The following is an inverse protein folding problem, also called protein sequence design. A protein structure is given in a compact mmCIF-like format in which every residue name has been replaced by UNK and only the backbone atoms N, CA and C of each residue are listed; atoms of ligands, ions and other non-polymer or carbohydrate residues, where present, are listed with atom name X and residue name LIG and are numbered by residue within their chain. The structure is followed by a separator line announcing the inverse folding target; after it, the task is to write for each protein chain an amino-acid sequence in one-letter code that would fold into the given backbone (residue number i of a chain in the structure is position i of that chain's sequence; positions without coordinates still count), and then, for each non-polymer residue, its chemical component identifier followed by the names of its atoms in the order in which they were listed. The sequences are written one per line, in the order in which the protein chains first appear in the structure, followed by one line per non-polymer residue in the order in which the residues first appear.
data_IF_085696872856
#
_entry.id   IF_085696872856
#
_cell.length_a   1.000
_cell.length_b   1.000
_cell.length_c   1.000
_cell.angle_alpha   90.00
_cell.angle_beta   90.00
_cell.angle_gamma   90.00
#
_symmetry.space_group_name_H-M   'P 1'
#
loop_
_entity.id
_entity.type
_entity.pdbx_description
1 polymer ?
#
# COMPACT_ATOMS: atom_id res chain seq x y z
N UNK A 1 -40.13 13.73 2.10
CA UNK A 1 -38.66 13.08 2.10
C UNK A 1 -38.78 12.08 3.03
N UNK A 2 -38.11 10.82 2.55
CA UNK A 2 -37.99 10.40 3.43
C UNK A 2 -36.57 10.29 3.80
N UNK A 3 -36.34 10.06 6.03
CA UNK A 3 -35.66 10.53 6.40
C UNK A 3 -34.12 9.39 5.65
N UNK A 4 -33.41 9.74 5.23
CA UNK A 4 -32.60 8.74 4.77
C UNK A 4 -30.79 8.78 5.69
N UNK A 5 -31.22 8.80 7.24
CA UNK A 5 -29.77 8.84 7.91
C UNK A 5 -29.99 7.50 8.35
N UNK A 6 -28.74 6.43 7.39
CA UNK A 6 -28.46 5.58 8.29
C UNK A 6 -27.37 5.94 9.06
N UNK A 7 -27.69 5.86 10.59
CA UNK A 7 -26.80 5.93 11.43
C UNK A 7 -25.58 5.15 11.51
N UNK A 8 -24.73 5.94 11.10
CA UNK A 8 -23.25 5.37 10.80
C UNK A 8 -22.35 5.99 12.15
N UNK A 9 -22.71 4.47 12.69
CA UNK A 9 -21.18 4.83 14.09
C UNK A 9 -19.73 4.85 13.99
N UNK A 10 -19.81 6.61 13.75
CA UNK A 10 -18.07 6.98 13.63
C UNK A 10 -16.72 5.39 14.16
N UNK A 11 -16.07 5.45 13.52
CA UNK A 11 -15.02 3.99 13.99
C UNK A 11 -15.32 2.78 13.96
N UNK A 12 -17.03 2.38 13.75
CA UNK A 12 -17.21 1.12 13.63
C UNK A 12 -17.61 0.67 12.72
N UNK A 13 -16.72 1.01 11.55
CA UNK A 13 -16.74 0.49 9.60
C UNK A 13 -15.64 -0.76 10.12
N UNK A 14 -16.15 -1.56 9.31
CA UNK A 14 -14.86 -2.28 8.85
C UNK A 14 -14.18 -2.13 7.99
N UNK A 15 -12.71 -2.74 8.32
CA UNK A 15 -11.47 -2.25 7.30
C UNK A 15 -10.73 -3.21 7.45
N UNK A 16 -11.12 -4.89 6.90
CA UNK A 16 -10.21 -5.54 7.00
C UNK A 16 -9.88 -5.36 5.50
N UNK A 17 -10.30 -4.70 4.33
CA UNK A 17 -10.01 -4.28 2.54
C UNK A 17 -9.07 -3.27 3.03
N UNK A 18 -8.91 -2.58 3.59
CA UNK A 18 -7.80 -1.43 4.27
C UNK A 18 -6.89 -2.14 4.59
N UNK A 19 -6.61 -2.79 5.76
CA UNK A 19 -5.65 -3.65 6.57
C UNK A 19 -4.55 -4.54 5.28
N UNK A 20 -5.19 -5.24 4.31
CA UNK A 20 -5.23 -5.78 3.65
C UNK A 20 -4.52 -5.24 2.21
N UNK A 21 -4.70 -4.13 2.08
CA UNK A 21 -4.49 -2.80 1.33
C UNK A 21 -3.19 -2.60 1.45
N UNK A 22 -2.93 -2.16 3.00
CA UNK A 22 -1.50 -1.68 3.11
C UNK A 22 -0.69 -2.72 3.48
N UNK A 23 -0.78 -3.90 3.64
CA UNK A 23 -0.21 -5.51 3.85
C UNK A 23 0.20 -5.22 2.40
N UNK A 24 -0.38 -5.38 1.55
CA UNK A 24 -0.09 -5.61 -0.29
C UNK A 24 1.03 -3.80 -0.47
N UNK A 25 -0.02 -2.97 0.35
CA UNK A 25 1.63 -1.98 -0.33
C UNK A 25 2.73 -2.00 0.31
N UNK A 26 3.08 -2.66 1.38
CA UNK A 26 4.20 -2.53 2.33
C UNK A 26 4.92 -3.77 1.40
N UNK A 27 4.03 -4.46 1.02
CA UNK A 27 5.20 -5.73 0.22
C UNK A 27 5.46 -4.52 -0.85
N UNK A 28 4.77 -4.85 -2.09
CA UNK A 28 5.30 -3.85 -3.12
C UNK A 28 6.12 -2.68 -3.20
N UNK A 29 5.93 -2.11 -1.84
CA UNK A 29 7.47 -1.27 -1.80
C UNK A 29 8.70 -1.71 -1.41
N UNK A 30 8.40 -2.75 -0.18
CA UNK A 30 9.99 -3.46 -0.11
C UNK A 30 10.63 -3.99 -1.75
N UNK A 31 9.83 -4.93 -2.77
CA UNK A 31 10.29 -5.10 -3.65
C UNK A 31 10.46 -3.74 -4.70
N UNK A 32 9.80 -3.04 -4.98
CA UNK A 32 10.75 -1.54 -5.46
C UNK A 32 11.56 -0.99 -4.78
N UNK A 33 12.07 -0.89 -3.31
CA UNK A 33 12.86 -0.29 -2.91
C UNK A 33 14.32 -1.38 -3.76
N UNK A 34 14.16 -2.76 -2.99
CA UNK A 34 14.95 -3.91 -3.45
C UNK A 34 15.59 -3.74 -4.91
N UNK A 35 14.46 -3.35 -6.10
CA UNK A 35 15.06 -3.24 -7.68
C UNK A 35 15.58 -2.59 -7.65
N UNK A 36 15.30 -1.20 -7.00
CA UNK A 36 16.07 -0.06 -7.52
C UNK A 36 17.55 -0.48 -7.00
N UNK A 37 17.72 -0.36 -5.51
CA UNK A 37 19.42 -1.09 -4.99
C UNK A 37 19.74 -1.68 -6.10
N UNK A 38 19.06 -3.48 -6.69
CA UNK A 38 19.89 -3.69 -7.45
C UNK A 38 19.98 -3.09 -9.15
N UNK A 39 19.34 -2.27 -8.98
CA UNK A 39 19.54 -1.79 -10.36
C UNK A 39 20.67 -0.85 -10.61
N UNK A 40 20.65 -0.12 -9.17
CA UNK A 40 21.70 1.05 -9.01
C UNK A 40 23.36 0.40 -8.63
N UNK A 41 23.60 -0.91 -8.22
CA UNK A 41 24.69 -1.54 -8.13
C UNK A 41 24.89 -2.47 -9.40
N UNK A 42 24.20 -3.04 -10.18
CA UNK A 42 24.37 -3.41 -11.77
C UNK A 42 24.72 -1.77 -12.34
N UNK A 43 24.20 -1.29 -12.26
CA UNK A 43 24.33 0.31 -13.14
C UNK A 43 26.31 0.56 -13.29
N UNK A 44 25.98 0.72 -11.41
CA UNK A 44 27.69 1.09 -11.14
C UNK A 44 28.57 -0.16 -11.61
N UNK A 45 28.24 -1.56 -11.45
CA UNK A 45 29.15 -2.47 -11.95
C UNK A 45 29.57 -2.20 -13.61
N UNK A 46 28.37 -2.03 -14.06
CA UNK A 46 28.46 -2.16 -16.15
C UNK A 46 28.98 -1.07 -16.52
N UNK A 47 28.86 0.37 -15.74
CA UNK A 47 29.18 1.64 -16.10
C UNK A 47 31.00 1.98 -15.23
N UNK A 48 30.95 1.22 -14.79
CA UNK A 48 32.49 1.70 -13.97
C UNK A 48 33.73 1.39 -14.85
#
# INVERSE_FOLDING_TARGET
MADHNAEHKHGSMNIRDHEKTFAGFVRMSVWVAAISIGVLIFAALVNS
#
